data_IF_817351362893
#
_entry.id   IF_817351362893
#
_cell.length_a   1.000
_cell.length_b   1.000
_cell.length_c   1.000
_cell.angle_alpha   90.00
_cell.angle_beta   90.00
_cell.angle_gamma   90.00
#
_symmetry.space_group_name_H-M   'P 1'
#
loop_
_entity.id
_entity.type
_entity.pdbx_description
1 polymer ?
#
# COMPACT_ATOMS: atom_id res chain seq x y z
N UNK A 1 -5.48 22.72 -3.40
CA UNK A 1 -5.65 21.91 -2.14
C UNK A 1 -5.19 20.83 -2.17
N UNK A 2 -3.91 20.39 -2.14
CA UNK A 2 -2.79 19.09 -2.73
C UNK A 2 -3.82 17.38 -1.77
N UNK A 3 -4.82 17.11 -2.53
CA UNK A 3 -5.44 15.93 -2.01
C UNK A 3 -4.32 14.86 -2.21
N UNK A 4 -4.05 13.89 -0.97
CA UNK A 4 -2.83 13.08 -0.65
C UNK A 4 -3.63 11.79 -1.51
N UNK A 5 -3.25 11.62 -2.82
CA UNK A 5 -3.57 10.03 -4.04
C UNK A 5 -3.05 8.95 -3.38
N UNK A 6 -4.23 8.03 -3.31
CA UNK A 6 -3.82 6.87 -2.86
C UNK A 6 -2.57 6.27 -3.66
N UNK A 7 -1.34 5.84 -3.12
CA UNK A 7 -0.02 5.27 -3.72
C UNK A 7 -0.57 3.92 -4.24
N UNK A 8 -2.03 3.22 -4.77
CA UNK A 8 -2.56 2.57 -5.17
C UNK A 8 -2.22 1.96 -6.58
N UNK A 9 -1.36 1.12 -6.78
CA UNK A 9 -0.70 0.90 -8.43
C UNK A 9 -2.29 0.03 -8.84
N UNK A 10 -3.00 -0.33 -8.50
CA UNK A 10 -4.09 -1.24 -8.54
C UNK A 10 -3.98 -2.49 -8.21
N UNK A 11 -2.34 -3.27 -8.24
CA UNK A 11 -1.91 -4.22 -8.23
C UNK A 11 -2.50 -4.63 -6.70
N UNK A 12 -3.40 -5.50 -6.07
CA UNK A 12 -3.23 -5.88 -4.80
C UNK A 12 -2.97 -7.69 -5.01
N UNK A 13 -1.70 -7.88 -3.91
CA UNK A 13 -1.30 -8.83 -3.97
C UNK A 13 -0.77 -9.16 -2.38
N UNK A 14 -1.40 -9.60 -1.22
CA UNK A 14 -1.04 -9.68 -0.17
C UNK A 14 -0.49 -10.67 0.55
N UNK A 15 0.43 -10.51 1.25
CA UNK A 15 1.06 -11.71 2.19
C UNK A 15 0.55 -11.96 3.15
N UNK A 16 0.78 -13.49 3.69
CA UNK A 16 0.27 -13.94 5.09
C UNK A 16 0.18 -12.69 5.85
N UNK A 17 0.65 -11.43 6.35
CA UNK A 17 0.75 -10.27 6.90
C UNK A 17 -0.34 -9.18 6.55
N UNK A 18 -0.96 -9.79 5.84
CA UNK A 18 -2.33 -8.41 5.20
C UNK A 18 -1.80 -7.20 4.67
N UNK A 19 -0.55 -7.27 4.05
CA UNK A 19 0.39 -6.47 3.64
C UNK A 19 0.67 -6.46 1.85
N UNK A 20 0.36 -5.65 0.96
CA UNK A 20 0.20 -5.39 -0.31
C UNK A 20 1.55 -5.71 -0.52
N UNK A 21 2.09 -5.76 -1.81
CA UNK A 21 3.47 -5.90 -1.74
C UNK A 21 3.74 -4.52 -3.46
N UNK A 22 2.13 -4.37 -3.91
CA UNK A 22 2.29 -3.48 -4.87
C UNK A 22 2.13 -1.76 -3.91
N UNK A 23 1.75 -1.54 -3.16
CA UNK A 23 1.36 -0.42 -2.31
C UNK A 23 1.75 -0.48 -0.93
N UNK A 24 2.19 -1.61 -0.51
CA UNK A 24 3.06 -1.60 0.84
C UNK A 24 2.37 -1.42 2.41
N UNK A 25 0.57 -1.36 1.86
CA UNK A 25 -0.33 -0.93 3.09
C UNK A 25 -0.85 -2.41 3.14
N UNK A 26 -1.32 -2.22 4.74
CA UNK A 26 -1.95 -3.34 4.71
C UNK A 26 -3.75 -3.15 4.47
N UNK A 27 -3.98 -4.48 4.74
CA UNK A 27 -5.78 -4.41 4.10
C UNK A 27 -6.61 -3.61 4.91
N UNK A 28 -5.95 -3.61 6.41
CA UNK A 28 -6.34 -2.57 7.11
C UNK A 28 -6.56 -0.65 6.88
N UNK A 29 -5.24 -0.41 6.75
CA UNK A 29 -5.18 1.00 6.01
C UNK A 29 -5.59 0.94 4.52
N UNK A 30 -5.71 0.35 3.52
CA UNK A 30 -6.60 0.49 2.43
C UNK A 30 -7.89 0.80 2.78
N UNK A 31 -8.28 -0.18 3.51
CA UNK A 31 -10.21 -0.07 4.34
C UNK A 31 -10.72 1.12 5.09
N UNK A 32 -8.99 1.54 5.37
CA UNK A 32 -9.43 3.02 6.53
C UNK A 32 -9.16 4.02 5.60
N UNK A 33 -8.88 3.68 4.29
CA UNK A 33 -8.21 5.52 3.25
C UNK A 33 -9.26 6.30 3.35
N UNK A 34 -10.26 6.21 3.10
CA UNK A 34 -11.26 6.57 2.63
C UNK A 34 -11.54 7.33 3.54
N UNK A 35 -11.59 6.74 4.92
CA UNK A 35 -11.93 7.73 6.45
C UNK A 35 -10.73 8.42 7.23
N UNK A 36 -9.75 7.90 6.74
CA UNK A 36 -8.62 9.07 7.05
C UNK A 36 -8.48 10.16 6.54
N UNK A 37 -7.55 11.02 7.68
CA UNK A 37 -7.37 12.29 7.35
C UNK A 37 -5.87 12.29 6.27
N UNK A 38 -6.17 13.77 5.83
CA UNK A 38 -5.02 13.71 4.93
C UNK A 38 -3.41 13.68 5.56
N UNK A 39 -3.11 13.93 6.93
CA UNK A 39 -2.27 13.76 8.41
C UNK A 39 -2.08 12.35 8.01
N UNK A 40 -3.16 11.26 8.61
CA UNK A 40 -3.11 10.23 8.60
C UNK A 40 -2.74 9.67 7.06
N UNK A 41 -2.98 9.83 5.84
CA UNK A 41 -2.66 9.26 4.60
C UNK A 41 -0.85 9.68 4.79
N UNK A 42 -0.34 10.95 4.65
CA UNK A 42 1.23 10.70 5.15
C UNK A 42 1.72 10.11 5.66
N UNK A 43 1.54 9.79 7.35
CA UNK A 43 2.01 8.76 7.74
C UNK A 43 1.56 7.23 7.45
N UNK A 44 0.39 6.92 6.90
CA UNK A 44 0.69 5.58 5.99
C UNK A 44 1.53 5.32 5.19
N UNK A 45 1.60 6.64 3.70
CA UNK A 45 2.79 6.73 3.20
C UNK A 45 3.93 6.95 3.46
N UNK A 46 4.39 7.73 4.47
CA UNK A 46 6.09 7.35 5.18
C UNK A 46 6.02 5.92 5.88
N UNK A 47 5.12 5.61 6.21
CA UNK A 47 4.72 4.08 7.05
C UNK A 47 5.59 3.27 5.48
N UNK A 48 5.00 3.18 4.32
CA UNK A 48 5.16 2.54 3.48
C UNK A 48 6.41 2.33 2.70
N UNK A 49 6.80 3.30 2.48
CA UNK A 49 8.31 4.04 2.61
C UNK A 49 9.27 3.62 3.36
N UNK A 50 8.76 3.71 4.58
CA UNK A 50 9.95 2.88 5.63
C UNK A 50 9.94 1.46 5.40
N UNK A 51 8.65 0.58 5.25
CA UNK A 51 8.47 -0.73 4.84
C UNK A 51 9.44 -0.92 3.88
N UNK A 52 10.65 -1.43 4.03
CA UNK A 52 11.67 -2.06 2.66
C UNK A 52 11.06 -3.52 2.65
N UNK A 53 9.90 -3.99 1.94
CA UNK A 53 9.85 -5.36 1.15
C UNK A 53 10.89 -5.46 0.45
N UNK A 54 11.53 -6.71 0.90
CA UNK A 54 12.61 -6.63 0.90
C UNK A 54 13.02 -6.98 -0.99
N UNK A 55 13.90 -6.31 -1.29
CA UNK A 55 14.36 -6.28 -2.29
C UNK A 55 14.52 -7.43 -3.14
N UNK A 56 13.71 -8.32 -3.73
CA UNK A 56 14.04 -9.39 -4.17
C UNK A 56 12.66 -10.37 -4.50
N UNK A 57 11.92 -9.84 -3.70
CA UNK A 57 10.58 -11.22 -4.00
C UNK A 57 9.52 -10.11 -5.35
N UNK A 58 10.47 -11.01 -6.30
CA UNK A 58 9.41 -10.90 -7.76
C UNK A 58 7.86 -11.37 -7.27
N UNK A 59 7.39 -10.74 -7.89
CA UNK A 59 5.60 -11.29 -7.66
C UNK A 59 5.60 -12.53 -9.22
N UNK A 60 5.25 -13.51 -8.95
CA UNK A 60 5.57 -14.82 -9.91
C UNK A 60 4.43 -13.92 -11.09
N UNK A 61 4.34 -14.73 -12.32
CA UNK A 61 4.08 -13.54 -13.39
C UNK A 61 2.82 -13.52 -13.70
N UNK A 62 2.13 -12.47 -14.43
CA UNK A 62 1.26 -12.24 -14.56
C UNK A 62 -0.49 -11.97 -13.95
N UNK A 63 -0.52 -10.82 -13.44
CA UNK A 63 -1.54 -10.83 -12.29
C UNK A 63 -2.48 -9.04 -12.82
N UNK A 64 -3.06 -9.33 -14.18
CA UNK A 64 -3.97 -8.73 -14.70
C UNK A 64 -5.47 -9.46 -14.14
N UNK A 65 -5.82 -8.59 -13.37
CA UNK A 65 -7.16 -8.29 -13.06
C UNK A 65 -7.57 -7.16 -13.12
#
# INVERSE_FOLDING_TARGET
MSEIHSPCIKQCFRDTQDVCFGCRRTGEEIGNWSKMTNEEKQVVIDKTYRRTNVAGEMPPGNYLR
#
